data_IF_905646390085
#
_entry.id   IF_905646390085
#
_cell.length_a   1.000
_cell.length_b   1.000
_cell.length_c   1.000
_cell.angle_alpha   90.00
_cell.angle_beta   90.00
_cell.angle_gamma   90.00
#
_symmetry.space_group_name_H-M   'P 1'
#
loop_
_entity.id
_entity.type
_entity.pdbx_description
1 polymer ?
#
# COMPACT_ATOMS: atom_id res chain seq x y z
N UNK A 1 -1.61 21.35 -29.14
CA UNK A 1 -0.35 20.48 -27.70
C UNK A 1 -0.65 19.73 -28.06
N UNK A 2 0.47 18.54 -27.61
CA UNK A 2 0.72 16.77 -27.83
C UNK A 2 -0.48 16.82 -26.56
N UNK A 3 -0.35 17.07 -25.58
CA UNK A 3 -1.47 16.67 -24.43
C UNK A 3 -2.74 16.64 -24.39
N UNK A 4 -3.08 17.16 -25.38
CA UNK A 4 -4.63 17.55 -26.06
C UNK A 4 -5.04 15.97 -26.32
N UNK A 5 -3.91 15.30 -27.28
CA UNK A 5 -4.37 13.73 -27.79
C UNK A 5 -4.39 13.09 -26.94
N UNK A 6 -4.15 13.01 -25.51
CA UNK A 6 -4.08 11.94 -24.39
C UNK A 6 -5.98 11.79 -24.09
N UNK A 7 -6.38 10.74 -23.78
CA UNK A 7 -7.78 9.98 -23.36
C UNK A 7 -7.99 11.11 -21.85
N UNK A 8 -9.53 11.13 -22.10
CA UNK A 8 -10.52 12.01 -21.14
C UNK A 8 -9.51 11.73 -19.58
N UNK A 9 -9.20 10.32 -19.39
CA UNK A 9 -8.83 9.68 -18.40
C UNK A 9 -7.52 10.64 -17.86
N UNK A 10 -6.98 10.73 -18.57
CA UNK A 10 -5.56 11.79 -18.14
C UNK A 10 -6.05 13.07 -18.07
N UNK A 11 -6.99 13.85 -17.99
CA UNK A 11 -7.45 14.91 -18.43
C UNK A 11 -7.73 15.73 -16.79
N UNK A 12 -6.75 15.04 -15.48
CA UNK A 12 -6.08 15.92 -14.39
C UNK A 12 -4.95 16.00 -14.44
N UNK A 13 -4.15 14.84 -15.29
CA UNK A 13 -3.03 15.12 -15.56
C UNK A 13 -2.05 16.30 -16.51
N UNK A 14 -3.25 16.32 -17.30
CA UNK A 14 -2.92 17.46 -18.66
C UNK A 14 -3.12 18.86 -17.49
N UNK A 15 -4.03 19.40 -16.97
CA UNK A 15 -4.44 20.17 -16.32
C UNK A 15 -3.48 20.49 -15.64
N UNK A 16 -2.45 19.83 -14.74
CA UNK A 16 -1.40 19.83 -13.85
C UNK A 16 -0.12 20.26 -14.57
N UNK A 17 -0.11 19.64 -15.76
CA UNK A 17 0.88 19.97 -16.76
C UNK A 17 0.86 21.33 -17.43
N UNK A 18 -0.56 21.57 -17.70
CA UNK A 18 -0.51 23.16 -18.72
C UNK A 18 -0.66 23.95 -17.15
N UNK A 19 -0.66 23.79 -16.20
CA UNK A 19 -0.59 25.28 -14.84
C UNK A 19 0.88 25.29 -14.67
N UNK A 20 1.62 24.44 -15.31
CA UNK A 20 3.31 25.03 -15.36
C UNK A 20 4.14 25.91 -16.39
N UNK A 21 4.82 26.64 -15.74
CA UNK A 21 5.58 27.51 -17.02
C UNK A 21 6.31 26.46 -17.96
N UNK A 22 6.46 27.02 -19.45
CA UNK A 22 6.59 25.93 -20.05
C UNK A 22 7.85 25.88 -19.95
N UNK A 23 9.01 26.46 -19.33
CA UNK A 23 10.47 26.01 -19.08
C UNK A 23 10.58 25.05 -18.36
N UNK A 24 10.03 24.66 -17.42
CA UNK A 24 9.68 23.74 -16.62
C UNK A 24 9.49 22.30 -17.23
N UNK A 25 8.57 22.88 -18.43
CA UNK A 25 7.55 21.28 -18.86
C UNK A 25 8.95 20.65 -20.41
N UNK A 26 9.46 20.21 -19.22
CA UNK A 26 10.92 19.43 -19.83
C UNK A 26 9.91 17.69 -20.40
N UNK A 27 10.44 17.35 -21.69
CA UNK A 27 10.06 16.39 -22.03
C UNK A 27 10.37 14.65 -21.15
N UNK A 28 11.34 14.91 -19.99
CA UNK A 28 11.47 14.04 -18.88
C UNK A 28 10.52 14.20 -17.73
N UNK A 29 10.03 14.96 -17.75
CA UNK A 29 9.14 15.58 -16.46
C UNK A 29 7.96 14.83 -16.99
N UNK A 30 7.45 15.24 -18.20
CA UNK A 30 6.10 14.90 -19.17
C UNK A 30 5.86 13.40 -19.19
N UNK A 31 7.04 12.27 -19.27
CA UNK A 31 7.12 11.16 -19.92
C UNK A 31 6.87 10.66 -18.16
N UNK A 32 8.08 11.10 -17.01
CA UNK A 32 7.90 10.41 -15.86
C UNK A 32 6.27 10.85 -15.27
N UNK A 33 5.60 11.84 -15.33
CA UNK A 33 4.39 11.81 -15.37
C UNK A 33 3.16 10.98 -15.78
N UNK A 34 3.39 10.49 -17.01
CA UNK A 34 2.10 10.10 -17.88
C UNK A 34 2.94 8.35 -16.92
N UNK A 35 3.89 7.98 -16.72
CA UNK A 35 4.14 6.71 -15.84
C UNK A 35 3.75 6.59 -14.62
N UNK A 36 3.65 7.42 -14.40
CA UNK A 36 2.96 7.86 -12.87
C UNK A 36 1.62 7.61 -12.62
N UNK A 37 1.54 8.23 -13.68
CA UNK A 37 -0.70 8.21 -13.85
C UNK A 37 -1.23 6.67 -14.40
N UNK A 38 0.02 6.47 -15.31
CA UNK A 38 -0.17 4.72 -15.58
C UNK A 38 -0.51 4.08 -14.73
N UNK A 39 0.42 3.69 -13.88
CA UNK A 39 0.31 2.94 -12.83
C UNK A 39 -0.32 2.93 -11.38
N UNK A 40 -1.12 4.54 -11.45
CA UNK A 40 -1.67 4.82 -10.49
C UNK A 40 -3.13 4.14 -10.77
N UNK A 41 -3.32 4.00 -12.28
CA UNK A 41 -4.23 3.83 -12.92
C UNK A 41 -4.15 2.35 -13.27
N UNK A 42 -3.61 2.11 -13.08
CA UNK A 42 -3.06 0.10 -13.22
C UNK A 42 -3.91 -0.58 -11.69
N UNK A 43 -3.01 -0.07 -11.07
CA UNK A 43 -3.53 -0.19 -9.18
C UNK A 43 -5.20 0.18 -8.93
N UNK A 44 -5.59 1.15 -9.63
CA UNK A 44 -7.44 1.64 -9.59
C UNK A 44 -8.21 0.41 -10.25
N UNK A 45 -7.62 0.27 -11.43
CA UNK A 45 -8.62 -1.24 -12.19
C UNK A 45 -8.22 -2.40 -12.28
N UNK A 46 -7.55 -2.52 -11.27
CA UNK A 46 -7.72 -4.25 -10.08
C UNK A 46 -8.26 -4.41 -9.41
N UNK A 47 -9.11 -2.84 -8.65
CA UNK A 47 -9.54 -2.84 -7.37
C UNK A 47 -11.17 -2.64 -7.51
N UNK A 48 -12.09 -4.02 -7.81
CA UNK A 48 -13.47 -3.76 -7.33
C UNK A 48 -14.08 -2.61 -6.53
N UNK A 49 -15.00 -1.57 -7.22
CA UNK A 49 -15.81 -0.75 -6.51
C UNK A 49 -16.20 -1.06 -4.94
N UNK A 50 -14.96 -0.33 -4.26
CA UNK A 50 -15.55 -0.23 -2.56
C UNK A 50 -14.86 1.22 -1.57
N UNK A 51 -16.09 2.02 -1.65
CA UNK A 51 -15.46 2.82 -0.70
C UNK A 51 -15.03 2.28 0.72
N UNK A 52 -13.42 2.64 0.17
CA UNK A 52 -12.38 2.12 1.76
C UNK A 52 -12.17 3.16 2.03
N UNK A 53 -12.92 4.13 3.12
CA UNK A 53 -12.47 4.85 3.75
C UNK A 53 -11.57 4.59 4.50
N UNK A 54 -10.40 5.72 4.52
CA UNK A 54 -9.18 5.36 5.09
C UNK A 54 -8.98 4.47 6.39
N UNK A 55 -8.79 3.75 6.52
CA UNK A 55 -8.27 3.03 7.85
C UNK A 55 -6.63 3.28 7.61
N UNK A 56 -6.48 4.20 8.91
CA UNK A 56 -4.85 3.87 9.02
C UNK A 56 -4.74 2.79 10.00
N UNK A 57 -4.51 1.71 9.46
CA UNK A 57 -4.40 0.14 9.81
C UNK A 57 -3.69 -0.65 8.66
N UNK A 58 -1.97 -0.57 8.55
CA UNK A 58 -1.80 -1.52 7.96
C UNK A 58 -1.60 -2.86 8.75
N UNK A 59 -2.48 -3.39 8.37
CA UNK A 59 -2.75 -4.96 8.20
C UNK A 59 -1.34 -5.76 7.53
N UNK A 60 -0.02 -5.47 7.72
CA UNK A 60 1.06 -6.39 7.63
C UNK A 60 0.57 -7.97 6.99
N UNK A 61 -0.19 -8.03 6.12
CA UNK A 61 0.14 -8.93 5.59
C UNK A 61 0.61 -9.45 4.66
N UNK A 62 2.11 -10.66 4.53
CA UNK A 62 2.25 -10.81 3.48
C UNK A 62 3.43 -10.63 2.08
N UNK A 63 4.36 -10.24 2.85
CA UNK A 63 5.71 -10.26 1.55
C UNK A 63 6.86 -10.80 2.34
N UNK A 64 7.16 -10.62 3.91
CA UNK A 64 8.57 -10.74 4.22
C UNK A 64 7.70 -11.80 5.64
N UNK A 65 8.06 -13.24 4.80
CA UNK A 65 8.62 -14.49 5.98
C UNK A 65 9.32 -13.86 7.30
N UNK A 66 8.82 -13.25 8.06
CA UNK A 66 9.41 -12.55 9.38
C UNK A 66 10.25 -13.58 9.81
N UNK A 67 11.30 -13.04 9.90
CA UNK A 67 12.23 -13.34 11.13
C UNK A 67 12.09 -13.43 12.47
N UNK A 68 10.97 -13.07 12.52
CA UNK A 68 10.22 -12.82 14.25
C UNK A 68 10.28 -14.12 14.90
N UNK A 69 11.28 -14.36 15.85
CA UNK A 69 11.37 -15.12 16.72
C UNK A 69 10.73 -14.93 17.83
N UNK A 70 9.77 -15.76 18.36
CA UNK A 70 9.04 -15.81 19.48
C UNK A 70 10.01 -15.90 20.63
N UNK A 71 9.78 -14.87 21.96
CA UNK A 71 10.04 -14.86 22.82
C UNK A 71 9.51 -15.94 24.29
N UNK A 72 9.04 -16.20 23.69
CA UNK A 72 8.33 -17.62 24.61
C UNK A 72 8.84 -18.53 24.49
N UNK A 73 8.74 -19.03 23.19
CA UNK A 73 8.90 -20.36 22.71
C UNK A 73 10.08 -20.84 21.73
N UNK A 74 11.12 -19.56 21.40
CA UNK A 74 12.23 -19.19 20.92
C UNK A 74 12.36 -19.77 19.50
N UNK A 75 10.76 -20.51 19.12
CA UNK A 75 11.18 -20.62 17.40
C UNK A 75 10.44 -19.37 16.53
N UNK A 76 11.10 -19.13 15.62
CA UNK A 76 10.92 -18.56 14.39
C UNK A 76 9.43 -18.48 13.35
N UNK A 77 9.07 -17.52 13.13
CA UNK A 77 7.46 -17.52 12.05
C UNK A 77 6.12 -16.97 13.48
N UNK A 78 7.01 -16.99 14.46
CA UNK A 78 5.63 -16.18 15.15
C UNK A 78 6.34 -15.12 16.60
N UNK A 79 5.66 -14.41 16.99
CA UNK A 79 5.54 -13.05 18.10
C UNK A 79 4.44 -14.21 19.30
N UNK A 80 5.12 -13.78 20.67
CA UNK A 80 5.15 -14.06 21.87
C UNK A 80 3.24 -14.44 22.11
N UNK A 81 2.60 -13.00 21.23
CA UNK A 81 1.23 -12.60 21.42
C UNK A 81 0.49 -13.68 20.26
N UNK A 82 1.18 -14.64 19.03
CA UNK A 82 0.70 -15.35 18.78
C UNK A 82 1.12 -17.27 18.96
N UNK A 83 1.60 -17.02 19.90
CA UNK A 83 2.41 -18.29 20.32
C UNK A 83 1.49 -19.48 20.93
N UNK A 84 1.23 -20.53 20.24
CA UNK A 84 0.29 -21.40 20.48
C UNK A 84 0.32 -21.95 22.44
N UNK A 85 1.81 -22.31 22.96
CA UNK A 85 2.24 -22.11 23.99
C UNK A 85 1.90 -21.50 25.21
N UNK A 86 1.87 -19.98 24.60
CA UNK A 86 1.80 -18.98 25.68
C UNK A 86 0.61 -18.47 25.82
N UNK A 87 -0.61 -18.83 24.24
CA UNK A 87 -2.26 -19.00 24.81
C UNK A 87 -2.46 -19.57 25.82
N UNK A 88 -2.29 -21.18 25.97
CA UNK A 88 -2.30 -21.96 26.54
C UNK A 88 -2.42 -21.89 27.66
N UNK A 89 -0.73 -21.33 27.92
CA UNK A 89 -0.70 -20.89 29.32
C UNK A 89 -1.55 -19.72 29.92
N UNK A 90 -1.69 -19.16 29.44
CA UNK A 90 -2.61 -17.62 29.58
C UNK A 90 -4.19 -18.28 29.94
N UNK A 91 -4.68 -19.45 29.46
CA UNK A 91 -5.70 -19.28 29.84
C UNK A 91 -6.32 -20.76 31.33
N UNK A 92 -4.71 -21.15 31.49
CA UNK A 92 -4.70 -21.43 32.79
C UNK A 92 -4.65 -20.87 33.98
N UNK A 93 -3.62 -20.16 33.94
CA UNK A 93 -3.98 -19.01 34.45
C UNK A 93 -5.17 -17.30 35.17
N UNK A 94 -6.24 -17.37 34.35
CA UNK A 94 -7.30 -16.52 34.14
C UNK A 94 -8.21 -18.16 34.94
N UNK A 95 -7.65 -19.17 35.09
CA UNK A 95 -8.67 -20.29 35.91
C UNK A 95 -9.19 -20.19 37.55
N UNK A 96 -8.14 -20.21 37.94
CA UNK A 96 -8.07 -19.72 39.35
C UNK A 96 -8.65 -18.73 40.00
N UNK A 97 -9.93 -18.99 40.29
CA UNK A 97 -10.71 -17.96 41.25
C UNK A 97 -12.19 -18.55 41.24
#
# INVERSE_FOLDING_TARGET
>A
MILRSLPDSYSSLVTALESRPDADLTLQLVKSKLLDEYERRKDRSGGSSSDKAMKAGVKTSSTAVSEKTCFFCKKKGHLRRNCRLFQARQKQDSGEG
#
